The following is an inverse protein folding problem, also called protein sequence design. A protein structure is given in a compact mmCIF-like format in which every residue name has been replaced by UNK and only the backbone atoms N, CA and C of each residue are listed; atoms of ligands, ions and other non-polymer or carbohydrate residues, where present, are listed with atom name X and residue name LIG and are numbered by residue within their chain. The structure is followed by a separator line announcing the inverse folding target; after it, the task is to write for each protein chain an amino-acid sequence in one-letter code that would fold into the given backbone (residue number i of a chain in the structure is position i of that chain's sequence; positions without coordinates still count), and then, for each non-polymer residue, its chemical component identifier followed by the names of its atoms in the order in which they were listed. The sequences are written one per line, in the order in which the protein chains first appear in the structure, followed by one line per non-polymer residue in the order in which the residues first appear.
data_IF_624587241843
#
_entry.id   IF_624587241843
#
_cell.length_a   1.000
_cell.length_b   1.000
_cell.length_c   1.000
_cell.angle_alpha   90.00
_cell.angle_beta   90.00
_cell.angle_gamma   90.00
#
_symmetry.space_group_name_H-M   'P 1'
#
loop_
_entity.id
_entity.type
_entity.pdbx_description
1 polymer ?
#
# COMPACT_ATOMS: atom_id res chain seq x y z
N UNK A 1 36.96 -38.68 -19.07
CA UNK A 1 36.75 -37.88 -20.16
C UNK A 1 35.52 -36.79 -19.74
N UNK A 2 35.69 -35.56 -19.71
CA UNK A 2 36.72 -34.83 -19.85
C UNK A 2 36.30 -33.81 -21.06
N UNK A 3 35.75 -32.74 -20.67
CA UNK A 3 35.82 -31.50 -21.88
C UNK A 3 35.00 -30.52 -21.14
N UNK A 4 35.58 -29.56 -20.45
CA UNK A 4 35.52 -28.23 -19.48
C UNK A 4 35.51 -27.30 -21.01
N UNK A 5 35.33 -25.69 -20.54
CA UNK A 5 35.51 -24.57 -21.25
C UNK A 5 34.46 -24.48 -22.15
N UNK A 6 33.77 -23.05 -22.04
CA UNK A 6 34.16 -22.22 -21.95
C UNK A 6 32.78 -20.69 -21.80
N UNK A 7 33.11 -19.81 -20.64
CA UNK A 7 32.67 -18.68 -20.23
C UNK A 7 32.31 -17.90 -21.28
N UNK A 8 31.72 -16.71 -22.11
CA UNK A 8 30.87 -16.38 -22.88
C UNK A 8 30.37 -14.94 -22.49
N UNK A 9 30.79 -13.76 -21.74
CA UNK A 9 30.22 -12.50 -21.92
C UNK A 9 28.99 -12.01 -21.57
N UNK A 10 28.25 -11.68 -20.64
CA UNK A 10 27.35 -10.37 -20.16
C UNK A 10 27.58 -9.31 -20.82
N UNK A 11 26.17 -9.16 -21.64
CA UNK A 11 25.37 -7.96 -21.64
C UNK A 11 24.20 -7.66 -21.00
N UNK A 12 24.39 -6.30 -20.64
CA UNK A 12 23.08 -5.77 -19.88
C UNK A 12 21.75 -5.80 -20.64
N UNK A 13 20.98 -6.15 -19.80
CA UNK A 13 19.96 -6.14 -20.19
C UNK A 13 19.24 -4.92 -19.41
N UNK A 14 18.69 -3.69 -20.01
CA UNK A 14 18.33 -2.95 -19.17
C UNK A 14 16.75 -3.36 -17.73
N UNK A 15 17.22 -2.97 -17.16
CA UNK A 15 16.05 -2.81 -15.65
C UNK A 15 15.24 -1.67 -15.97
N UNK A 16 14.15 -2.06 -16.91
CA UNK A 16 13.26 -1.09 -16.64
C UNK A 16 12.12 -1.32 -15.69
N UNK A 17 12.52 -0.80 -14.02
CA UNK A 17 11.98 -0.47 -12.99
C UNK A 17 10.79 0.03 -13.50
N UNK A 18 9.68 -0.51 -13.80
CA UNK A 18 8.38 0.57 -13.83
C UNK A 18 7.85 -0.04 -12.25
N UNK A 19 8.42 0.97 -11.28
CA UNK A 19 8.18 1.06 -9.67
C UNK A 19 6.28 0.78 -9.55
N UNK A 20 5.52 0.46 -9.63
CA UNK A 20 4.49 0.58 -8.85
C UNK A 20 4.44 1.87 -7.47
N UNK A 21 3.99 2.68 -7.16
CA UNK A 21 4.19 3.29 -6.13
C UNK A 21 3.38 2.43 -4.61
N UNK A 22 4.60 2.60 -3.98
CA UNK A 22 4.64 1.99 -2.82
C UNK A 22 3.29 1.98 -2.09
N UNK A 23 2.76 0.86 -1.04
CA UNK A 23 1.88 0.88 -0.57
C UNK A 23 1.84 1.86 0.85
N UNK A 24 1.53 3.33 0.86
CA UNK A 24 1.14 3.64 2.12
C UNK A 24 -0.01 3.52 2.92
N UNK A 25 0.35 2.74 4.31
CA UNK A 25 -0.87 2.97 5.20
C UNK A 25 -0.87 4.14 6.08
N UNK A 26 -2.65 4.36 6.14
CA UNK A 26 -2.29 5.50 7.89
C UNK A 26 -2.79 4.49 8.49
N UNK A 27 -2.54 4.70 9.98
CA UNK A 27 -4.15 4.26 11.07
C UNK A 27 -5.25 5.64 10.79
N UNK A 28 -6.58 5.32 10.92
CA UNK A 28 -7.80 5.90 11.60
C UNK A 28 -8.23 7.19 10.47
N UNK A 29 -9.41 7.53 10.88
CA UNK A 29 -10.55 8.04 9.90
C UNK A 29 -10.38 9.66 9.15
N UNK A 30 -10.40 10.07 8.40
CA UNK A 30 -10.14 11.53 8.18
C UNK A 30 -11.50 11.65 7.42
N UNK A 31 -11.54 13.49 8.78
CA UNK A 31 -12.93 14.15 7.59
C UNK A 31 -12.40 15.64 7.55
N UNK A 32 -12.77 16.25 6.66
CA UNK A 32 -12.07 18.23 6.22
C UNK A 32 -13.33 18.50 4.90
N UNK A 33 -13.44 19.39 5.92
CA UNK A 33 -14.57 20.14 4.65
C UNK A 33 -14.22 21.64 4.02
N UNK A 34 -14.18 22.00 3.09
CA UNK A 34 -12.80 23.02 2.89
C UNK A 34 -13.44 24.60 2.95
N UNK A 35 -12.94 25.64 3.06
CA UNK A 35 -13.70 27.11 3.34
C UNK A 35 -12.69 27.71 2.68
N UNK A 36 -12.14 28.69 1.81
CA UNK A 36 -11.95 29.90 1.20
C UNK A 36 -10.75 30.46 1.60
N UNK A 37 -9.92 30.59 0.76
CA UNK A 37 -9.09 31.35 0.66
C UNK A 37 -9.07 33.21 1.25
N UNK A 38 -8.11 33.53 2.16
CA UNK A 38 -7.74 34.82 2.02
C UNK A 38 -6.98 35.96 1.04
N UNK A 39 -7.75 36.73 0.55
CA UNK A 39 -7.43 37.74 -0.60
C UNK A 39 -6.12 39.22 0.05
N UNK A 40 -4.98 38.33 -0.02
CA UNK A 40 -4.01 39.64 0.52
C UNK A 40 -4.05 41.19 -0.93
N UNK A 41 -4.02 42.36 -0.33
CA UNK A 41 -3.97 43.29 -0.95
C UNK A 41 -3.10 44.40 -1.13
N UNK A 42 -2.23 44.92 -2.11
CA UNK A 42 -1.26 45.41 -2.19
C UNK A 42 -1.55 47.17 -2.98
N UNK A 43 -1.25 47.85 -1.76
CA UNK A 43 -0.37 49.17 -2.47
C UNK A 43 -0.35 49.57 -3.68
N UNK A 44 -0.89 50.64 -4.48
CA UNK A 44 -0.19 51.29 -5.91
C UNK A 44 1.34 52.27 -5.32
N UNK A 45 2.23 51.91 -6.72
CA UNK A 45 3.14 52.30 -6.90
C UNK A 45 3.03 53.22 -7.83
N UNK A 46 3.81 54.48 -8.14
CA UNK A 46 3.62 55.54 -9.21
C UNK A 46 5.06 54.69 -10.11
N UNK A 47 4.44 54.66 -11.46
CA UNK A 47 6.00 54.77 -12.36
C UNK A 47 6.03 56.37 -12.65
N UNK A 48 7.56 56.38 -12.18
CA UNK A 48 8.33 57.30 -13.08
C UNK A 48 9.42 57.09 -14.26
N UNK A 49 9.24 57.36 -15.33
CA UNK A 49 9.87 57.20 -16.63
C UNK A 49 11.04 57.99 -16.59
N UNK A 50 11.98 56.49 -17.27
CA UNK A 50 13.28 57.01 -17.67
C UNK A 50 14.31 55.92 -16.86
N UNK A 51 14.84 54.94 -17.36
CA UNK A 51 16.37 54.87 -17.97
C UNK A 51 16.22 53.46 -18.66
N UNK A 52 16.75 52.99 -19.91
CA UNK A 52 16.55 51.89 -20.57
C UNK A 52 18.38 51.20 -20.08
N UNK A 53 17.72 50.61 -19.19
CA UNK A 53 19.13 49.45 -18.14
C UNK A 53 18.81 48.14 -19.25
N UNK A 54 19.44 47.70 -19.65
CA UNK A 54 19.61 46.36 -19.98
C UNK A 54 19.64 45.12 -19.03
N UNK A 55 18.86 44.33 -18.92
CA UNK A 55 18.25 43.11 -18.07
C UNK A 55 19.93 42.40 -17.91
N UNK A 56 20.09 42.44 -16.82
CA UNK A 56 21.44 41.61 -16.82
C UNK A 56 20.64 40.06 -16.99
N UNK A 57 21.64 39.12 -17.75
CA UNK A 57 20.81 37.90 -17.88
C UNK A 57 21.18 37.35 -16.50
N UNK A 58 21.51 37.74 -15.25
CA UNK A 58 21.65 37.05 -13.99
C UNK A 58 20.27 37.00 -13.40
N UNK A 59 19.28 37.90 -13.36
CA UNK A 59 17.80 37.93 -13.07
C UNK A 59 16.99 37.23 -14.54
N UNK A 60 17.33 37.61 -15.09
CA UNK A 60 16.42 36.20 -16.22
C UNK A 60 16.64 34.28 -15.97
N UNK A 61 17.59 34.50 -15.36
CA UNK A 61 18.17 32.59 -14.51
C UNK A 61 17.34 32.81 -13.04
N UNK A 62 17.54 34.28 -12.08
CA UNK A 62 17.17 34.30 -11.48
C UNK A 62 15.27 34.16 -11.43
N UNK A 63 14.68 34.43 -12.08
CA UNK A 63 12.97 34.73 -12.41
C UNK A 63 12.78 33.12 -13.19
N UNK A 64 13.89 32.31 -14.11
CA UNK A 64 13.90 31.03 -14.35
C UNK A 64 14.37 30.10 -13.73
N UNK A 65 14.80 30.14 -12.54
CA UNK A 65 15.03 29.27 -11.32
C UNK A 65 13.76 29.09 -10.11
N UNK A 66 13.11 30.01 -10.27
CA UNK A 66 12.07 30.58 -8.94
C UNK A 66 10.93 29.74 -9.25
N UNK A 67 10.74 30.00 -11.10
CA UNK A 67 9.69 29.56 -11.64
C UNK A 67 9.56 28.02 -11.48
N UNK A 68 10.94 27.24 -11.80
CA UNK A 68 11.09 25.77 -11.63
C UNK A 68 10.85 25.33 -9.87
N UNK A 69 11.08 26.41 -9.21
CA UNK A 69 10.76 25.76 -7.87
C UNK A 69 9.16 26.11 -7.33
N UNK A 70 8.48 26.92 -7.83
CA UNK A 70 7.12 26.83 -7.75
C UNK A 70 5.64 25.95 -8.06
N UNK A 71 6.62 25.21 -9.24
CA UNK A 71 6.21 24.05 -10.04
C UNK A 71 6.17 22.52 -9.78
N UNK A 72 6.17 22.38 -8.80
CA UNK A 72 6.27 20.66 -8.23
C UNK A 72 4.76 21.03 -7.28
N UNK A 73 3.81 21.46 -7.01
CA UNK A 73 2.59 21.38 -6.46
C UNK A 73 2.04 20.28 -7.57
N UNK A 74 1.83 18.80 -7.30
CA UNK A 74 0.96 17.66 -7.55
C UNK A 74 -0.64 18.46 -7.54
N UNK A 75 -1.24 18.42 -8.58
CA UNK A 75 -2.66 19.12 -8.29
C UNK A 75 -3.55 17.94 -7.04
N UNK A 76 -3.90 18.05 -5.97
CA UNK A 76 -4.28 17.90 -4.65
C UNK A 76 -5.57 16.73 -5.72
N UNK A 77 -5.66 15.20 -5.01
CA UNK A 77 -7.08 14.28 -5.95
C UNK A 77 -8.09 14.66 -5.16
N UNK A 78 -9.15 14.83 -5.92
CA UNK A 78 -10.68 14.84 -5.52
C UNK A 78 -11.15 13.78 -5.17
N UNK A 79 -11.80 13.55 -3.87
CA UNK A 79 -12.55 12.49 -4.19
C UNK A 79 -14.06 12.11 -4.53
N UNK A 80 -13.65 11.31 -5.54
CA UNK A 80 -14.89 11.32 -6.53
C UNK A 80 -16.61 10.12 -5.57
N UNK A 81 -15.87 9.84 -5.04
CA UNK A 81 -17.27 8.87 -4.36
C UNK A 81 -16.58 8.18 -2.80
N UNK A 82 -17.99 8.11 -1.84
CA UNK A 82 -17.66 7.65 -0.42
C UNK A 82 -18.66 6.48 -0.51
N UNK A 83 -18.32 5.24 -0.29
CA UNK A 83 -18.84 4.47 -0.16
C UNK A 83 -19.30 4.11 1.26
N UNK A 84 -20.44 3.47 1.34
CA UNK A 84 -20.76 3.12 2.73
C UNK A 84 -20.26 1.68 2.75
N UNK A 85 -20.17 1.42 4.02
CA UNK A 85 -19.14 0.14 4.58
C UNK A 85 -20.40 -1.10 3.84
N UNK A 86 -20.44 -2.14 3.44
CA UNK A 86 -20.41 -3.39 2.91
C UNK A 86 -21.43 -4.35 4.25
N UNK A 87 -21.88 -5.00 4.41
CA UNK A 87 -21.82 -6.22 5.23
C UNK A 87 -21.16 -6.77 5.58
N UNK A 88 -20.71 -7.47 6.72
CA UNK A 88 -19.30 -8.49 7.02
C UNK A 88 -20.06 -9.67 6.42
N UNK A 89 -19.17 -10.79 5.77
CA UNK A 89 -19.40 -11.98 5.59
C UNK A 89 -17.71 -12.99 6.46
N UNK A 90 -18.22 -14.24 6.35
CA UNK A 90 -17.22 -15.28 6.84
C UNK A 90 -16.56 -15.82 5.57
N UNK A 91 -14.87 -15.40 5.30
CA UNK A 91 -14.21 -16.24 4.69
C UNK A 91 -13.76 -17.65 5.42
N UNK A 92 -14.27 -18.57 5.19
CA UNK A 92 -13.99 -19.77 5.99
C UNK A 92 -14.77 -19.37 7.46
N UNK A 93 -14.10 -19.87 8.42
CA UNK A 93 -14.63 -19.81 9.60
C UNK A 93 -13.54 -19.06 10.88
N UNK A 94 -12.23 -18.79 9.94
CA UNK A 94 -11.42 -17.45 10.81
C UNK A 94 -11.77 -16.39 10.25
N UNK A 95 -12.17 -15.96 9.43
CA UNK A 95 -11.84 -14.54 8.86
C UNK A 95 -13.80 -14.01 8.55
N UNK A 96 -13.37 -13.03 9.69
CA UNK A 96 -15.15 -12.53 9.20
C UNK A 96 -14.76 -10.36 9.20
N UNK A 97 -14.57 -10.59 7.82
CA UNK A 97 -14.50 -9.76 6.77
C UNK A 97 -15.15 -8.51 6.51
N UNK A 98 -15.04 -7.31 6.14
CA UNK A 98 -15.46 -6.12 5.37
C UNK A 98 -14.97 -6.31 4.08
N UNK A 99 -15.40 -6.49 3.23
CA UNK A 99 -15.46 -6.19 1.27
C UNK A 99 -15.34 -5.09 1.23
N UNK A 100 -13.88 -4.28 1.70
CA UNK A 100 -14.21 -2.57 1.39
C UNK A 100 -14.65 -2.14 0.00
N UNK A 101 -13.49 -2.59 -1.23
CA UNK A 101 -14.23 -2.39 -2.33
C UNK A 101 -15.57 -2.53 -2.81
N UNK A 102 -16.02 -3.40 -1.73
CA UNK A 102 -17.78 -3.06 -2.17
C UNK A 102 -18.05 -3.68 -3.82
N UNK A 103 -18.76 -3.04 -4.10
CA UNK A 103 -19.34 -3.11 -5.42
C UNK A 103 -18.60 -2.94 -6.87
N UNK A 104 -17.23 -2.24 -6.24
CA UNK A 104 -16.50 -1.64 -7.27
C UNK A 104 -14.95 -2.56 -7.46
N UNK A 105 -15.26 -3.74 -6.63
CA UNK A 105 -14.15 -5.40 -6.22
C UNK A 105 -14.00 -5.40 -8.06
N UNK A 106 -12.72 -6.11 -8.58
CA UNK A 106 -13.03 -6.20 -10.12
C UNK A 106 -12.89 -4.98 -11.50
N UNK A 107 -13.20 -4.09 -10.73
CA UNK A 107 -13.52 -2.80 -11.30
C UNK A 107 -12.32 -2.36 -12.43
N UNK A 108 -12.75 -1.85 -13.52
CA UNK A 108 -11.30 -1.07 -14.14
C UNK A 108 -10.69 0.06 -13.70
N UNK A 109 -11.71 0.61 -12.42
CA UNK A 109 -11.96 2.08 -11.64
C UNK A 109 -10.94 1.78 -10.77
N UNK A 110 -10.80 0.49 -10.23
CA UNK A 110 -9.70 0.75 -9.25
C UNK A 110 -8.53 -0.43 -9.30
N UNK A 111 -8.06 -0.63 -10.91
CA UNK A 111 -6.99 -1.36 -11.40
C UNK A 111 -5.81 -0.63 -10.83
N UNK A 112 -4.44 -1.09 -10.65
CA UNK A 112 -4.77 -2.52 -10.31
C UNK A 112 -5.15 -3.49 -9.17
N UNK A 113 -6.39 -3.14 -8.59
CA UNK A 113 -6.35 -3.76 -7.12
C UNK A 113 -7.37 -4.43 -7.84
N UNK A 114 -7.79 -5.67 -7.33
CA UNK A 114 -9.06 -6.62 -7.49
C UNK A 114 -9.76 -6.34 -6.26
N UNK A 115 -9.17 -7.26 -4.98
CA UNK A 115 -10.11 -6.90 -3.68
C UNK A 115 -9.72 -6.46 -2.99
N UNK A 116 -10.05 -5.94 -1.98
CA UNK A 116 -9.92 -5.74 -0.40
C UNK A 116 -10.31 -6.24 0.90
N UNK A 117 -10.54 -7.05 1.55
CA UNK A 117 -11.09 -7.65 2.52
C UNK A 117 -10.28 -7.12 3.95
N UNK A 118 -11.30 -6.42 4.77
CA UNK A 118 -10.77 -5.70 5.91
C UNK A 118 -11.45 -7.04 7.06
N UNK A 119 -10.82 -7.77 7.58
CA UNK A 119 -10.99 -8.30 9.24
C UNK A 119 -10.85 -7.30 9.93
N UNK A 120 -12.14 -6.94 10.28
CA UNK A 120 -11.69 -5.67 11.59
C UNK A 120 -12.15 -6.24 13.11
N UNK A 121 -11.21 -5.60 13.78
CA UNK A 121 -11.01 -6.12 15.55
C UNK A 121 -12.22 -7.43 15.90
N UNK A 122 -11.78 -8.44 16.15
CA UNK A 122 -12.88 -9.58 16.44
C UNK A 122 -12.27 -10.30 17.39
N UNK A 123 -12.62 -10.18 18.64
CA UNK A 123 -12.33 -11.04 19.66
C UNK A 123 -12.42 -12.96 19.56
N UNK A 124 -11.28 -13.76 19.47
CA UNK A 124 -11.72 -14.94 19.31
C UNK A 124 -10.90 -15.89 20.88
N UNK A 125 -11.95 -16.47 21.37
CA UNK A 125 -12.04 -17.46 22.56
C UNK A 125 -11.12 -18.62 22.40
N UNK A 126 -9.95 -18.46 23.02
CA UNK A 126 -9.00 -19.67 23.09
C UNK A 126 -10.02 -21.27 22.64
N UNK A 127 -9.03 -21.55 21.79
CA UNK A 127 -9.26 -22.95 20.95
C UNK A 127 -8.27 -24.11 20.54
N UNK A 128 -8.81 -25.27 20.43
CA UNK A 128 -7.85 -26.27 19.31
C UNK A 128 -8.36 -26.15 18.24
N UNK A 129 -9.66 -25.50 18.13
CA UNK A 129 -10.16 -25.82 16.33
C UNK A 129 -9.41 -25.09 15.44
N UNK A 130 -8.85 -25.87 14.46
CA UNK A 130 -8.55 -24.75 13.05
C UNK A 130 -9.13 -24.02 12.75
N UNK A 131 -8.91 -22.47 12.74
CA UNK A 131 -10.18 -21.72 12.18
C UNK A 131 -9.60 -20.91 10.99
N UNK A 132 -10.05 -20.52 9.94
CA UNK A 132 -10.00 -19.98 8.93
C UNK A 132 -10.61 -20.47 7.21
N UNK A 133 -9.35 -20.57 6.39
CA UNK A 133 -10.08 -21.06 5.27
C UNK A 133 -9.18 -22.64 4.84
N UNK A 134 -9.42 -23.66 4.23
CA UNK A 134 -8.84 -24.52 3.74
C UNK A 134 -8.08 -24.45 2.43
N UNK A 135 -7.62 -26.00 1.75
CA UNK A 135 -6.80 -25.70 0.15
C UNK A 135 -8.11 -25.07 -0.62
N UNK A 136 -7.82 -23.60 -1.25
CA UNK A 136 -8.25 -22.98 -2.38
C UNK A 136 -7.47 -22.55 -3.42
N UNK A 137 -7.32 -22.52 -4.25
CA UNK A 137 -6.50 -22.18 -5.66
C UNK A 137 -6.75 -20.73 -5.49
N UNK A 138 -5.80 -19.80 -5.76
CA UNK A 138 -5.40 -18.94 -6.74
C UNK A 138 -4.55 -18.58 -8.11
N UNK A 139 -4.85 -17.65 -8.99
CA UNK A 139 -3.94 -17.53 -10.69
C UNK A 139 -4.23 -16.63 -11.37
N UNK A 140 -3.20 -15.85 -11.85
CA UNK A 140 -2.87 -14.44 -12.35
C UNK A 140 -3.16 -13.13 -11.33
N UNK A 141 -2.94 -13.53 -10.38
CA UNK A 141 -2.75 -12.32 -9.62
C UNK A 141 -2.04 -12.37 -8.23
N UNK A 142 -1.51 -11.58 -7.23
CA UNK A 142 -1.24 -11.49 -5.79
C UNK A 142 -1.76 -11.14 -5.05
N UNK A 143 -1.74 -12.10 -3.77
CA UNK A 143 -2.24 -11.64 -2.51
C UNK A 143 -1.25 -10.99 -1.45
N UNK A 144 -1.92 -10.36 -0.91
CA UNK A 144 -1.28 -9.55 0.08
C UNK A 144 -1.70 -9.47 0.99
N UNK A 145 -1.57 -9.85 2.33
CA UNK A 145 -2.41 -10.46 3.72
C UNK A 145 -1.79 -9.23 5.08
N UNK A 146 -1.53 -8.70 5.49
CA UNK A 146 -1.57 -7.68 6.42
C UNK A 146 -1.95 -8.12 7.69
N UNK A 147 -1.22 -8.24 9.39
CA UNK A 147 -1.61 -8.85 10.43
C UNK A 147 -1.16 -7.66 11.15
N UNK A 148 -2.55 -7.13 11.22
CA UNK A 148 -2.18 -5.69 12.26
C UNK A 148 -2.18 -6.18 14.14
N UNK A 149 -3.02 -7.45 14.14
CA UNK A 149 -3.79 -8.01 15.74
C UNK A 149 -3.64 -9.57 15.39
N UNK A 150 -3.04 -10.71 15.86
CA UNK A 150 -2.93 -11.89 15.70
C UNK A 150 -2.23 -12.36 15.02
N UNK A 151 -2.19 -13.63 15.05
CA UNK A 151 -0.88 -14.36 13.68
C UNK A 151 -2.12 -15.06 12.64
N UNK A 152 -1.10 -15.13 11.62
CA UNK A 152 -1.72 -16.32 10.26
C UNK A 152 -1.27 -17.31 9.85
N UNK A 153 -1.13 -18.51 10.58
CA UNK A 153 -0.39 -19.64 9.45
C UNK A 153 -0.74 -19.74 7.98
N UNK A 154 -0.14 -20.65 7.23
CA UNK A 154 -0.41 -20.73 5.79
C UNK A 154 0.83 -21.95 5.42
N UNK A 155 0.48 -22.67 4.29
CA UNK A 155 0.76 -23.38 3.60
C UNK A 155 0.06 -23.75 2.00
N UNK A 156 1.60 -23.94 1.49
CA UNK A 156 0.80 -23.74 -0.41
C UNK A 156 1.28 -25.26 -1.08
N UNK A 157 0.75 -25.66 -1.78
CA UNK A 157 1.15 -26.36 -2.70
C UNK A 157 3.03 -26.62 -3.41
N UNK A 158 3.38 -25.24 -3.48
CA UNK A 158 5.02 -25.20 -3.98
C UNK A 158 5.55 -25.34 -2.88
N UNK A 159 5.25 -25.27 -1.75
CA UNK A 159 6.47 -25.97 -0.43
C UNK A 159 6.59 -25.15 0.50
N UNK A 160 5.91 -23.72 0.16
CA UNK A 160 6.08 -22.37 1.42
C UNK A 160 5.29 -22.86 2.56
N UNK A 161 5.42 -22.54 3.79
CA UNK A 161 4.85 -22.50 5.22
C UNK A 161 5.03 -21.46 5.82
N UNK A 162 4.58 -20.93 6.79
CA UNK A 162 4.80 -19.98 7.63
C UNK A 162 3.95 -19.42 8.72
N UNK A 163 4.32 -18.38 9.31
CA UNK A 163 3.63 -17.27 10.48
C UNK A 163 3.64 -16.14 10.05
N UNK A 164 2.26 -16.11 9.61
CA UNK A 164 2.40 -14.02 9.29
C UNK A 164 2.33 -13.60 11.10
N UNK A 165 3.31 -12.77 11.59
CA UNK A 165 2.83 -12.31 12.81
C UNK A 165 2.31 -10.76 13.08
N UNK A 166 1.83 -10.38 14.11
CA UNK A 166 1.86 -9.15 14.12
C UNK A 166 2.63 -8.12 13.36
N UNK A 167 2.16 -7.11 12.33
CA UNK A 167 2.97 -6.49 12.11
C UNK A 167 3.48 -7.22 11.22
N UNK A 168 4.00 -8.00 10.97
CA UNK A 168 4.12 -9.07 9.89
C UNK A 168 3.29 -8.79 8.47
N UNK A 169 3.62 -8.97 7.18
CA UNK A 169 3.05 -8.70 5.82
C UNK A 169 3.49 -10.09 5.23
N UNK A 170 2.27 -10.60 4.21
CA UNK A 170 2.93 -11.67 3.19
C UNK A 170 2.62 -11.28 1.83
N UNK A 171 3.51 -11.08 0.96
CA UNK A 171 3.26 -11.07 -0.34
C UNK A 171 3.56 -12.32 -1.08
N UNK A 172 2.19 -12.71 -1.87
CA UNK A 172 2.53 -14.09 -2.43
C UNK A 172 2.34 -13.73 -3.87
N UNK A 173 2.56 -14.04 -4.92
CA UNK A 173 2.67 -14.09 -6.16
C UNK A 173 1.76 -15.09 -6.78
N UNK A 174 1.00 -15.50 -7.30
CA UNK A 174 0.06 -16.30 -7.51
C UNK A 174 0.47 -17.15 -9.02
N UNK A 175 0.18 -16.73 -9.77
CA UNK A 175 0.60 -16.47 -10.92
C UNK A 175 0.07 -17.44 -11.96
N UNK A 176 0.90 -18.60 -12.37
CA UNK A 176 0.29 -19.42 -13.06
C UNK A 176 -0.62 -20.46 -12.32
N UNK A 177 -0.49 -20.26 -10.99
CA UNK A 177 -1.29 -21.40 -9.96
C UNK A 177 -0.79 -21.64 -8.57
N UNK A 178 -1.41 -21.25 -7.84
CA UNK A 178 -0.67 -21.92 -6.35
C UNK A 178 -1.92 -22.20 -5.69
N UNK A 179 -2.37 -23.64 -4.97
CA UNK A 179 -2.97 -23.66 -4.04
C UNK A 179 -2.35 -24.22 -2.11
N UNK A 180 -3.44 -22.88 -1.66
CA UNK A 180 -3.19 -22.54 -0.76
C UNK A 180 -4.15 -22.86 0.52
N UNK A 181 -3.87 -22.65 1.64
CA UNK A 181 -4.48 -22.85 3.12
C UNK A 181 -4.57 -21.65 3.96
N UNK A 182 -5.32 -20.99 4.53
CA UNK A 182 -4.87 -19.99 5.60
C UNK A 182 -5.59 -20.43 6.68
N UNK A 183 -5.02 -19.89 8.27
CA UNK A 183 -5.37 -20.55 9.43
C UNK A 183 -5.10 -19.50 10.35
N UNK A 184 -5.76 -19.43 11.30
CA UNK A 184 -5.12 -18.46 12.64
C UNK A 184 -3.97 -19.50 12.86
N UNK A 185 -3.33 -19.39 13.18
CA UNK A 185 -1.93 -19.57 13.98
C UNK A 185 -2.64 -20.36 15.03
N UNK A 186 -1.66 -21.61 14.97
CA UNK A 186 -1.94 -22.81 15.99
C UNK A 186 -1.34 -22.14 17.83
N UNK A 187 -0.42 -21.64 17.53
CA UNK A 187 -0.51 -20.72 19.08
C UNK A 187 -1.54 -19.27 20.00
N UNK A 188 -1.79 -18.40 18.34
CA UNK A 188 -2.80 -17.73 18.25
C UNK A 188 -4.38 -17.77 18.72
N UNK A 189 -5.10 -19.10 18.22
CA UNK A 189 -5.54 -20.01 18.15
C UNK A 189 -5.85 -20.35 19.64
N UNK A 190 -4.72 -21.32 20.20
CA UNK A 190 -4.49 -21.50 21.88
C UNK A 190 -4.79 -20.59 22.88
N UNK A 191 -4.25 -19.15 22.87
CA UNK A 191 -4.14 -17.96 23.49
C UNK A 191 -5.41 -17.13 23.36
N UNK A 192 -5.89 -17.40 22.25
CA UNK A 192 -7.14 -16.38 21.66
C UNK A 192 -7.06 -14.79 21.60
N UNK A 193 -7.98 -13.37 21.78
CA UNK A 193 -7.55 -12.46 21.52
C UNK A 193 -8.13 -11.92 20.82
N UNK A 194 -7.84 -10.90 20.01
CA UNK A 194 -8.42 -10.13 19.14
C UNK A 194 -7.31 -9.99 17.92
N UNK A 195 -7.77 -10.46 17.14
CA UNK A 195 -7.47 -10.51 15.63
C UNK A 195 -8.54 -9.17 14.78
N UNK A 196 -7.02 -8.66 14.00
CA UNK A 196 -7.05 -8.06 12.71
C UNK A 196 -6.07 -8.22 11.95
N UNK A 197 -6.61 -8.15 10.59
CA UNK A 197 -6.06 -8.33 9.18
C UNK A 197 -6.69 -7.21 8.01
N UNK A 198 -5.78 -7.56 7.11
CA UNK A 198 -6.11 -7.11 6.14
C UNK A 198 -5.57 -8.45 4.70
N UNK A 199 -6.45 -8.75 4.07
CA UNK A 199 -6.18 -9.04 2.86
C UNK A 199 -6.54 -8.41 0.94
N UNK A 200 -5.62 -8.00 0.31
CA UNK A 200 -5.38 -7.06 -0.56
C UNK A 200 -5.34 -8.03 -2.07
N UNK A 201 -5.82 -7.89 -3.23
CA UNK A 201 -5.47 -9.03 -4.49
C UNK A 201 -5.34 -7.94 -5.01
N UNK A 202 -3.67 -7.91 -5.97
CA UNK A 202 -3.05 -6.79 -6.92
C UNK A 202 -2.75 -7.64 -8.24
N UNK A 203 -3.77 -7.24 -9.16
CA UNK A 203 -3.42 -7.92 -10.76
C UNK A 203 -2.35 -7.58 -11.14
N UNK A 204 -2.03 -9.02 -11.57
CA UNK A 204 -0.61 -9.13 -12.82
C UNK A 204 -1.07 -8.28 -13.86
N UNK A 205 0.17 -8.11 -14.59
CA UNK A 205 0.66 -7.62 -15.91
C UNK A 205 0.48 -8.48 -16.53
N UNK A 206 -0.29 -9.19 -17.75
CA UNK A 206 -0.58 -9.77 -18.81
C UNK A 206 0.50 -11.12 -19.00
N UNK A 207 2.11 -10.21 -19.50
CA UNK A 207 3.05 -11.23 -18.99
C UNK A 207 3.27 -11.64 -17.78
N UNK A 208 3.29 -11.48 -17.05
CA UNK A 208 3.67 -12.00 -15.61
C UNK A 208 2.44 -13.36 -15.06
N UNK A 209 1.07 -13.11 -15.73
CA UNK A 209 0.03 -13.99 -15.08
C UNK A 209 0.34 -15.40 -15.23
N UNK A 210 1.47 -15.94 -16.14
CA UNK A 210 1.98 -17.11 -16.47
C UNK A 210 3.45 -17.37 -15.72
N UNK A 211 3.77 -16.65 -15.17
CA UNK A 211 5.02 -16.97 -14.34
C UNK A 211 5.08 -17.80 -13.37
N UNK A 212 6.04 -18.26 -12.56
CA UNK A 212 6.38 -19.21 -11.25
C UNK A 212 5.84 -18.48 -10.16
N UNK A 213 4.86 -19.26 -9.21
CA UNK A 213 4.52 -18.34 -7.88
C UNK A 213 5.75 -18.30 -7.03
N UNK A 214 5.41 -16.94 -6.26
CA UNK A 214 6.45 -16.57 -5.66
C UNK A 214 6.05 -16.15 -4.36
N UNK A 215 6.88 -16.52 -3.06
CA UNK A 215 6.26 -15.97 -1.98
C UNK A 215 7.44 -15.10 -1.45
N UNK A 216 6.77 -14.38 -0.39
CA UNK A 216 7.64 -12.74 0.40
C UNK A 216 7.00 -12.87 1.70
N UNK A 217 8.01 -13.36 2.59
CA UNK A 217 7.96 -12.66 3.92
C UNK A 217 8.40 -11.39 4.27
N UNK A 218 7.94 -10.39 4.74
CA UNK A 218 8.24 -8.68 5.24
C UNK A 218 7.90 -9.07 6.67
N UNK A 219 8.67 -9.25 7.39
CA UNK A 219 9.11 -8.56 8.68
C UNK A 219 8.39 -7.43 9.37
N UNK A 220 7.64 -7.16 10.35
CA UNK A 220 7.33 -6.15 11.12
C UNK A 220 9.06 -4.74 11.20
N UNK A 221 10.02 -6.11 11.02
CA UNK A 221 11.36 -5.20 11.57
C UNK A 221 11.82 -4.76 10.21
N UNK A 222 11.70 -5.15 9.10
CA UNK A 222 12.11 -4.97 7.16
C UNK A 222 11.18 -4.35 6.98
N UNK A 223 10.06 -3.71 8.03
CA UNK A 223 9.09 -2.81 7.38
C UNK A 223 9.44 -1.47 7.46
N UNK A 224 10.01 0.14 6.52
CA UNK A 224 10.79 1.34 7.37
C UNK A 224 9.15 2.07 7.71
N UNK A 225 9.86 2.70 9.10
CA UNK A 225 8.66 3.46 9.15
C UNK A 225 9.30 4.95 8.81
N UNK A 226 8.55 5.61 8.22
CA UNK A 226 8.39 6.83 7.84
C UNK A 226 7.95 8.09 8.54
N UNK A 227 8.35 9.16 9.71
CA UNK A 227 8.05 9.59 10.38
C UNK A 227 6.87 10.99 9.61
N UNK A 228 5.95 10.85 9.73
CA UNK A 228 4.78 12.03 8.81
C UNK A 228 5.33 12.93 9.90
N UNK A 229 5.74 14.46 8.74
CA UNK A 229 6.51 15.74 9.26
C UNK A 229 4.64 16.66 9.32
N UNK A 230 4.99 16.82 11.01
CA UNK A 230 3.77 17.67 11.39
C UNK A 230 4.02 19.34 11.29
N UNK A 231 3.61 19.56 9.82
CA UNK A 231 3.19 21.26 10.22
C UNK A 231 1.26 21.07 10.73
N UNK A 232 1.09 21.12 11.68
CA UNK A 232 -0.56 21.41 12.32
C UNK A 232 -0.60 22.71 11.54
N UNK A 233 -2.03 22.32 11.03
CA UNK A 233 -2.29 23.39 10.46
C UNK A 233 -3.61 23.26 11.37
N UNK A 234 -2.86 24.60 12.26
CA UNK A 234 -4.05 25.46 13.14
C UNK A 234 -5.63 25.24 13.72
N UNK A 235 -5.37 23.72 14.05
CA UNK A 235 -6.49 23.47 15.06
C UNK A 235 -5.80 23.08 15.99
N UNK A 236 -6.48 23.75 16.79
CA UNK A 236 -6.69 22.45 18.76
C UNK A 236 -7.32 22.19 18.87
N UNK A 237 -6.82 20.89 18.51
CA UNK A 237 -7.67 19.80 18.63
C UNK A 237 -6.17 18.41 18.46
N UNK A 238 -6.78 17.25 19.64
CA UNK A 238 -5.25 16.42 19.73
C UNK A 238 -4.91 16.27 18.57
N UNK A 239 -3.34 15.89 18.91
CA UNK A 239 -2.40 15.64 18.36
C UNK A 239 -3.05 14.09 17.23
N UNK A 240 -3.18 14.09 15.68
CA UNK A 240 -3.59 13.10 15.30
C UNK A 240 -2.24 12.10 15.68
N UNK A 241 -3.36 10.92 15.67
CA UNK A 241 -2.48 9.52 16.76
C UNK A 241 -1.59 8.91 15.55
N UNK A 242 -1.37 9.08 14.18
CA UNK A 242 -0.32 8.58 13.41
C UNK A 242 0.85 9.53 13.14
N UNK A 243 2.12 9.11 14.07
CA UNK A 243 3.55 9.84 14.21
C UNK A 243 4.29 9.33 12.74
N UNK A 244 3.95 8.27 12.52
CA UNK A 244 4.52 7.66 11.45
C UNK A 244 3.41 6.55 10.44
N UNK A 245 4.12 6.89 8.91
CA UNK A 245 3.84 5.56 7.98
C UNK A 245 4.85 4.17 7.81
N UNK A 246 4.15 2.53 7.72
CA UNK A 246 4.90 1.79 7.08
C UNK A 246 4.90 1.61 5.76
N UNK A 247 5.93 1.77 5.22
CA UNK A 247 5.97 1.81 3.59
C UNK A 247 6.45 0.07 3.23
N UNK A 248 6.05 -0.46 2.44
CA UNK A 248 5.60 -1.86 2.21
C UNK A 248 5.89 -1.24 0.83
N UNK A 249 7.31 -1.74 0.11
CA UNK A 249 7.70 -1.63 -1.36
C UNK A 249 8.57 -2.49 -1.61
#
# INVERSE_FOLDING_TARGET
SGLDVRLGSTLPIPTATTSLPPLVFLPGSLHCSPRSALRASHPPYTLSSRTTTAFPASLLLFLLLFAFHLSSCMPLRSVLSVLPAPPRHWVGNGFHVYPVFNNKAFSAELSPWLMFDYAAKKEFSPTTTRRGVGQHPHRGFETITIAWQGEVEHADSVGNTGVIREGDVQWMTAARGIIHEEFHSTEFAKRGGVFEMAQLWLNLPKKAKMGPPKYQAITKAQIPQVALGGETCGTSGAPDDASYVRVIA
#
